data_IF_224285656238
#
_entry.id   IF_224285656238
#
_cell.length_a   1.000
_cell.length_b   1.000
_cell.length_c   1.000
_cell.angle_alpha   90.00
_cell.angle_beta   90.00
_cell.angle_gamma   90.00
#
_symmetry.space_group_name_H-M   'P 1'
#
loop_
_entity.id
_entity.type
_entity.pdbx_description
1 polymer ?
#
# COMPACT_ATOMS: atom_id res chain seq x y z
N UNK A 1 7.02 -4.27 -16.54
CA UNK A 1 8.54 -4.00 -15.42
C UNK A 1 7.49 -4.44 -14.44
N UNK A 2 7.64 -5.70 -13.06
CA UNK A 2 7.23 -6.01 -12.03
C UNK A 2 7.93 -5.48 -11.10
N UNK A 3 7.74 -4.87 -10.16
CA UNK A 3 8.18 -4.48 -8.98
C UNK A 3 8.23 -5.35 -7.81
N UNK A 4 9.08 -5.71 -6.99
CA UNK A 4 8.91 -6.91 -6.12
C UNK A 4 8.64 -6.21 -4.96
N UNK A 5 7.66 -6.83 -4.13
CA UNK A 5 7.10 -6.42 -2.91
C UNK A 5 7.94 -5.61 -1.46
N UNK A 6 9.05 -6.31 -1.53
CA UNK A 6 10.33 -5.85 -0.72
C UNK A 6 10.54 -4.93 -1.25
N UNK A 7 10.34 -4.91 -2.76
CA UNK A 7 11.31 -3.22 -3.34
C UNK A 7 10.35 -2.18 -3.27
N UNK A 8 9.04 -2.47 -3.17
CA UNK A 8 8.08 -1.49 -2.15
C UNK A 8 7.98 -1.09 -1.18
N UNK A 9 8.20 -1.53 -0.30
CA UNK A 9 8.66 -1.62 1.48
C UNK A 9 9.85 -1.06 1.54
N UNK A 10 10.61 -1.11 0.81
CA UNK A 10 11.99 -0.32 0.73
C UNK A 10 12.01 0.85 0.37
N UNK A 11 11.35 1.46 -0.87
CA UNK A 11 11.15 2.90 -1.19
C UNK A 11 9.61 3.17 -0.67
N UNK A 12 8.92 3.13 0.15
CA UNK A 12 8.14 3.27 0.70
C UNK A 12 8.11 3.89 2.46
N UNK A 13 8.90 2.94 2.93
CA UNK A 13 9.15 2.21 4.11
C UNK A 13 8.08 1.79 5.45
N UNK A 14 6.93 1.31 4.32
CA UNK A 14 5.79 0.71 4.63
C UNK A 14 6.70 -1.38 4.91
N UNK A 15 5.91 -1.81 6.21
CA UNK A 15 6.18 -2.79 6.36
C UNK A 15 6.15 -3.78 5.25
N UNK A 16 6.92 -5.15 5.16
CA UNK A 16 6.79 -6.01 3.77
C UNK A 16 5.34 -6.90 4.58
N UNK A 17 5.08 -6.57 6.05
CA UNK A 17 4.13 -7.59 6.25
C UNK A 17 2.47 -7.43 6.62
N UNK A 18 3.11 -5.81 6.75
CA UNK A 18 1.90 -5.24 6.36
C UNK A 18 1.06 -5.47 4.82
N UNK A 19 2.08 -5.26 3.73
CA UNK A 19 1.76 -5.53 2.60
C UNK A 19 1.32 -6.32 2.20
N UNK A 20 1.79 -7.95 2.69
CA UNK A 20 1.15 -9.01 2.36
C UNK A 20 0.31 -9.52 2.74
N UNK A 21 0.10 -9.10 4.08
CA UNK A 21 -1.16 -9.19 4.63
C UNK A 21 -2.29 -8.40 3.87
N UNK A 22 -2.48 -7.44 3.69
CA UNK A 22 -3.18 -6.45 2.84
C UNK A 22 -3.43 -6.86 1.41
N UNK A 23 -2.31 -7.73 0.69
CA UNK A 23 -2.33 -8.31 -0.81
C UNK A 23 -2.81 -9.48 -0.79
N UNK A 24 -3.12 -10.59 0.78
CA UNK A 24 -3.62 -11.61 1.07
C UNK A 24 -5.05 -11.25 1.40
N UNK A 25 -5.40 -10.28 1.68
CA UNK A 25 -7.03 -9.97 2.18
C UNK A 25 -7.32 -9.56 1.14
N UNK A 26 -6.50 -9.35 -0.22
CA UNK A 26 -7.51 -8.54 -1.65
C UNK A 26 -7.94 -7.07 -1.81
N UNK A 27 -7.12 -6.48 -0.23
CA UNK A 27 -7.11 -5.10 -0.47
C UNK A 27 -6.36 -4.25 -1.05
N UNK A 28 -5.21 -5.01 -1.64
CA UNK A 28 -5.00 -4.14 -2.81
C UNK A 28 -4.30 -5.31 -3.85
N UNK A 29 -4.50 -4.69 -5.33
CA UNK A 29 -4.51 -5.21 -6.75
C UNK A 29 -3.12 -5.68 -6.96
N UNK A 30 -2.67 -6.80 -7.24
CA UNK A 30 -1.20 -7.25 -7.16
C UNK A 30 -1.19 -8.08 -8.02
N UNK A 31 0.01 -8.96 -8.72
CA UNK A 31 0.69 -9.72 -9.23
C UNK A 31 1.35 -10.98 -8.45
N UNK A 32 0.59 -12.17 -8.08
CA UNK A 32 0.77 -13.19 -7.66
C UNK A 32 1.73 -14.11 -8.61
N UNK A 33 3.12 -14.39 -9.03
CA UNK A 33 3.73 -15.72 -9.60
C UNK A 33 4.62 -16.24 -8.41
N UNK A 34 4.38 -17.66 -8.39
CA UNK A 34 5.21 -18.82 -7.98
C UNK A 34 5.50 -18.42 -6.25
N UNK A 35 4.35 -17.86 -5.37
CA UNK A 35 4.27 -17.36 -4.55
C UNK A 35 5.23 -15.56 -3.90
N UNK A 36 5.90 -15.41 -4.99
CA UNK A 36 5.77 -13.96 -5.17
C UNK A 36 4.96 -12.84 -5.80
N UNK A 37 5.18 -11.66 -4.33
CA UNK A 37 3.80 -10.46 -4.76
C UNK A 37 4.85 -9.48 -5.38
N UNK A 38 4.40 -8.86 -6.50
CA UNK A 38 4.96 -7.94 -7.09
C UNK A 38 3.69 -6.86 -7.79
N UNK A 39 4.05 -5.92 -8.22
CA UNK A 39 2.95 -4.64 -8.65
C UNK A 39 3.48 -4.48 -10.08
N UNK A 40 2.44 -3.97 -10.75
CA UNK A 40 2.84 -3.04 -11.67
C UNK A 40 2.80 -1.48 -11.68
N UNK A 41 3.49 -0.49 -12.19
CA UNK A 41 3.76 1.07 -11.99
C UNK A 41 2.55 1.40 -11.54
N UNK A 42 1.40 0.94 -12.59
CA UNK A 42 -0.50 1.42 -12.05
C UNK A 42 -0.79 0.98 -10.82
N UNK A 43 -0.53 -0.33 -10.79
CA UNK A 43 -0.64 -0.46 -9.23
C UNK A 43 -0.37 0.08 -7.95
N UNK A 44 1.13 -0.05 -8.35
CA UNK A 44 1.80 0.89 -6.71
C UNK A 44 1.57 2.27 -6.75
N UNK A 45 1.43 3.07 -7.98
CA UNK A 45 0.28 4.59 -7.95
C UNK A 45 -0.61 4.31 -7.17
N UNK A 46 -1.73 3.45 -7.10
CA UNK A 46 -2.77 3.40 -6.70
C UNK A 46 -2.66 2.79 -5.49
N UNK A 47 -2.00 2.10 -5.21
CA UNK A 47 -1.93 1.97 -3.63
C UNK A 47 -0.80 2.73 -3.12
N UNK A 48 -0.23 3.86 -3.38
CA UNK A 48 0.59 5.11 -2.82
C UNK A 48 -0.92 5.96 -2.83
N UNK A 49 -1.64 6.26 -3.51
CA UNK A 49 -2.73 7.38 -3.47
C UNK A 49 -3.61 6.50 -2.61
N UNK A 50 -3.83 5.40 -2.03
CA UNK A 50 -4.62 4.80 -1.20
C UNK A 50 -3.98 4.92 0.44
N UNK A 51 -3.03 4.59 0.71
CA UNK A 51 -2.40 4.76 2.06
C UNK A 51 -1.95 6.57 2.55
N UNK A 52 -1.76 7.29 0.97
CA UNK A 52 -1.72 9.29 1.85
C UNK A 52 -2.65 9.38 1.37
N UNK A 53 -3.72 9.22 0.97
CA UNK A 53 -5.18 10.08 0.91
C UNK A 53 -5.92 9.35 2.38
N UNK A 54 -5.66 8.06 2.88
CA UNK A 54 -6.14 8.08 4.17
C UNK A 54 -5.66 8.59 4.83
N UNK A 55 -3.97 9.01 5.02
CA UNK A 55 -3.41 9.62 5.91
C UNK A 55 -3.42 11.46 6.52
N UNK A 56 -4.48 11.68 5.71
CA UNK A 56 -5.20 13.20 6.35
C UNK A 56 -6.33 12.86 7.37
N UNK A 57 -5.23 13.61 8.20
CA UNK A 57 -6.00 13.48 9.27
C UNK A 57 -7.24 14.44 9.26
N UNK A 58 -8.83 13.70 9.27
CA UNK A 58 -9.83 14.96 9.62
C UNK A 58 -9.15 15.84 10.61
N UNK A 59 -9.36 16.86 10.55
CA UNK A 59 -9.18 18.26 11.26
C UNK A 59 -10.24 18.00 12.62
N UNK A 60 -9.60 17.84 13.58
CA UNK A 60 -10.21 17.39 14.35
C UNK A 60 -10.82 18.53 14.91
N UNK A 61 -11.85 18.82 14.99
CA UNK A 61 -12.55 20.10 15.21
C UNK A 61 -12.80 19.92 16.26
N UNK A 62 -11.96 20.93 17.64
CA UNK A 62 -11.82 20.98 18.52
C UNK A 62 -12.82 22.19 18.78
N UNK A 63 -13.90 22.65 18.12
CA UNK A 63 -14.54 24.21 18.42
C UNK A 63 -15.98 23.57 18.63
N UNK A 64 -16.03 22.81 20.18
CA UNK A 64 -17.24 22.71 21.11
C UNK A 64 -16.50 21.99 22.28
N UNK A 65 -16.74 22.84 22.86
CA UNK A 65 -17.01 22.98 25.37
C UNK A 65 -16.64 23.56 25.54
#
# INVERSE_FOLDING_TARGET
>A
MLIPLAEVAGRTGWSERSLLDDCRAGVIDHVCRKGSYSFTRCQLDALIARYTVAGSPEPVDRSRA
#
